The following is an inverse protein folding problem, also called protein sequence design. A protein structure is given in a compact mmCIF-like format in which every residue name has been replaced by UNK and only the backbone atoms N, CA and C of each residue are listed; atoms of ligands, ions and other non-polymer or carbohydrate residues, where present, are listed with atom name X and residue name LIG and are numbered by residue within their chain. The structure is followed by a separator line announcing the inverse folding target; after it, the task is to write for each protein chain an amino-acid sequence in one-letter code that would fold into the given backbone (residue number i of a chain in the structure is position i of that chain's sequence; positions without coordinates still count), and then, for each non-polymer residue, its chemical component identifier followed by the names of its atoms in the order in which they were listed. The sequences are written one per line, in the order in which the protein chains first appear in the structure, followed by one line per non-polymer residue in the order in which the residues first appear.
data_IF_694227751319
#
_entry.id   IF_694227751319
#
_cell.length_a   1.000
_cell.length_b   1.000
_cell.length_c   1.000
_cell.angle_alpha   90.00
_cell.angle_beta   90.00
_cell.angle_gamma   90.00
#
_symmetry.space_group_name_H-M   'P 1'
#
loop_
_entity.id
_entity.type
_entity.pdbx_description
1 polymer ?
#
# COMPACT_ATOMS: atom_id res chain seq x y z
N UNK A 1 -48.01 -35.15 -2.17
CA UNK A 1 -49.05 -33.15 -1.75
C UNK A 1 -47.62 -32.38 -1.42
N UNK A 2 -47.23 -31.92 -2.78
CA UNK A 2 -47.47 -30.28 -3.49
C UNK A 2 -48.40 -29.52 -2.61
N UNK A 3 -47.94 -28.32 -2.42
CA UNK A 3 -47.93 -26.66 -3.01
C UNK A 3 -47.23 -26.13 -2.77
N UNK A 4 -46.39 -25.04 -3.66
CA UNK A 4 -45.51 -24.35 -3.01
C UNK A 4 -46.08 -22.76 -3.36
N UNK A 5 -45.37 -21.82 -3.15
CA UNK A 5 -45.95 -20.30 -3.09
C UNK A 5 -44.35 -19.69 -3.00
N UNK A 6 -44.67 -18.85 -4.01
CA UNK A 6 -44.71 -18.09 -4.76
C UNK A 6 -43.69 -16.31 -4.49
N UNK A 7 -42.80 -16.50 -5.32
CA UNK A 7 -42.10 -15.84 -5.74
C UNK A 7 -42.85 -14.94 -7.04
N UNK A 8 -42.61 -13.34 -6.30
CA UNK A 8 -42.78 -12.13 -7.27
C UNK A 8 -42.01 -12.37 -8.45
N UNK A 9 -42.22 -12.88 -9.62
CA UNK A 9 -40.98 -12.60 -10.56
C UNK A 9 -40.75 -10.70 -10.95
N UNK A 10 -39.70 -10.50 -11.79
CA UNK A 10 -38.75 -9.22 -12.06
C UNK A 10 -40.12 -9.09 -13.79
N UNK A 11 -40.14 -7.73 -14.72
CA UNK A 11 -40.98 -7.82 -15.12
C UNK A 11 -39.57 -7.15 -15.96
N UNK A 12 -39.55 -8.16 -17.51
CA UNK A 12 -38.74 -7.41 -18.15
C UNK A 12 -39.00 -7.12 -19.79
N UNK A 13 -38.57 -6.09 -20.04
CA UNK A 13 -38.60 -5.34 -21.50
C UNK A 13 -39.71 -4.30 -21.44
N UNK A 14 -39.37 -3.32 -22.54
CA UNK A 14 -39.74 -2.65 -23.24
C UNK A 14 -38.49 -1.99 -24.42
N UNK A 15 -38.27 -2.75 -25.23
CA UNK A 15 -37.36 -2.37 -26.70
C UNK A 15 -38.25 -1.15 -27.38
N UNK A 16 -37.72 0.32 -26.92
CA UNK A 16 -37.67 1.59 -27.73
C UNK A 16 -36.22 1.25 -28.71
N UNK A 17 -36.43 1.21 -30.04
CA UNK A 17 -36.06 0.92 -30.70
C UNK A 17 -36.13 2.66 -31.52
N UNK A 18 -35.03 3.42 -31.18
CA UNK A 18 -35.09 5.01 -32.01
C UNK A 18 -34.19 4.99 -32.96
N UNK A 19 -33.97 5.03 -33.89
CA UNK A 19 -32.65 5.21 -34.85
C UNK A 19 -33.00 6.60 -35.33
N UNK A 20 -31.86 7.67 -34.76
CA UNK A 20 -31.62 8.43 -35.06
C UNK A 20 -30.02 8.63 -35.50
N UNK A 21 -30.42 8.43 -37.45
CA UNK A 21 -29.10 9.20 -37.62
C UNK A 21 -28.61 10.71 -37.86
N UNK A 22 -27.18 10.78 -37.19
CA UNK A 22 -26.63 12.32 -37.51
C UNK A 22 -25.92 11.92 -38.79
N UNK A 23 -27.04 12.86 -39.65
CA UNK A 23 -25.80 13.81 -41.12
C UNK A 23 -24.82 13.92 -40.98
N UNK A 24 -24.36 13.74 -41.46
CA UNK A 24 -22.69 14.04 -41.60
C UNK A 24 -22.96 15.31 -42.34
N UNK A 25 -22.33 17.03 -42.11
CA UNK A 25 -21.71 18.25 -42.63
C UNK A 25 -20.74 17.79 -43.35
N UNK A 26 -20.28 17.56 -45.24
CA UNK A 26 -19.68 17.66 -45.47
C UNK A 26 -18.19 18.87 -45.13
N UNK A 27 -17.23 18.16 -44.78
CA UNK A 27 -15.61 19.55 -45.01
C UNK A 27 -15.25 19.11 -46.45
N UNK A 28 -14.75 20.15 -47.21
CA UNK A 28 -13.76 20.43 -47.91
C UNK A 28 -12.58 20.15 -47.64
N UNK A 29 -12.06 19.25 -49.12
CA UNK A 29 -10.81 18.93 -49.39
C UNK A 29 -9.98 20.27 -49.57
N UNK A 30 -8.86 19.75 -48.59
CA UNK A 30 -7.65 21.07 -48.49
C UNK A 30 -6.37 19.78 -49.14
N UNK A 31 -6.07 20.01 -50.07
CA UNK A 31 -4.55 19.32 -50.56
C UNK A 31 -3.58 19.24 -49.68
N UNK A 32 -3.25 18.07 -49.09
CA UNK A 32 -1.81 17.46 -48.79
C UNK A 32 -0.84 17.78 -50.05
N UNK A 33 0.28 18.69 -49.84
CA UNK A 33 1.79 18.64 -50.35
C UNK A 33 2.42 17.70 -49.99
N UNK A 34 2.46 16.68 -50.63
CA UNK A 34 3.51 15.60 -50.62
C UNK A 34 5.25 16.44 -50.39
N UNK A 35 5.63 15.95 -49.32
CA UNK A 35 6.65 16.41 -48.86
C UNK A 35 7.51 15.08 -48.27
N UNK A 36 8.81 14.89 -48.77
CA UNK A 36 9.09 13.82 -48.97
C UNK A 36 9.66 12.63 -47.49
N UNK A 37 9.45 11.67 -47.32
CA UNK A 37 10.34 10.87 -46.15
C UNK A 37 11.91 11.27 -46.70
N UNK A 38 12.51 11.79 -46.08
CA UNK A 38 14.05 11.82 -45.80
C UNK A 38 14.09 10.94 -44.47
N UNK A 39 14.33 9.61 -44.76
CA UNK A 39 14.68 8.37 -43.37
C UNK A 39 15.99 9.27 -42.79
N UNK A 40 16.07 10.02 -42.30
CA UNK A 40 17.63 10.08 -40.71
C UNK A 40 16.72 9.25 -39.94
N UNK A 41 17.61 7.63 -39.99
CA UNK A 41 17.48 6.74 -39.39
C UNK A 41 18.32 7.08 -38.15
N UNK A 42 17.57 6.86 -36.64
CA UNK A 42 18.04 7.18 -35.10
C UNK A 42 18.18 5.44 -34.68
N UNK A 43 18.33 4.86 -35.77
CA UNK A 43 18.59 3.26 -35.03
C UNK A 43 19.74 2.32 -34.33
N UNK A 44 21.04 3.15 -34.32
CA UNK A 44 22.17 3.12 -34.27
C UNK A 44 22.70 3.31 -32.77
N UNK A 45 22.28 4.50 -32.38
CA UNK A 45 22.72 4.58 -31.21
C UNK A 45 21.94 4.43 -29.96
N UNK A 46 20.98 3.70 -30.51
CA UNK A 46 20.73 3.13 -29.19
C UNK A 46 20.13 1.88 -28.82
N UNK A 47 20.81 0.94 -29.97
CA UNK A 47 21.56 -0.21 -30.23
C UNK A 47 22.57 -0.54 -29.45
N UNK A 48 23.98 0.48 -29.85
CA UNK A 48 25.14 0.33 -28.93
C UNK A 48 24.87 0.65 -27.34
N UNK A 49 23.99 1.50 -26.86
CA UNK A 49 23.45 2.21 -25.42
C UNK A 49 22.70 0.78 -24.93
N UNK A 50 21.70 -0.03 -25.46
CA UNK A 50 21.52 -1.09 -24.41
C UNK A 50 22.40 -2.09 -24.60
N UNK A 51 23.28 -2.35 -25.80
CA UNK A 51 24.46 -3.50 -25.59
C UNK A 51 25.19 -3.03 -24.60
N UNK A 52 25.34 -1.76 -24.63
CA UNK A 52 26.45 -1.59 -23.27
C UNK A 52 25.36 -1.55 -21.63
N UNK A 53 24.49 -1.50 -21.76
CA UNK A 53 23.59 -1.62 -20.71
C UNK A 53 23.38 -3.08 -20.05
N UNK A 54 23.07 -3.69 -20.89
CA UNK A 54 23.45 -4.91 -20.66
C UNK A 54 24.71 -5.89 -20.44
N UNK A 55 25.80 -5.16 -20.84
CA UNK A 55 27.05 -5.99 -20.17
C UNK A 55 27.25 -5.48 -18.35
N UNK A 56 27.13 -3.86 -18.68
CA UNK A 56 27.02 -3.62 -17.39
C UNK A 56 26.33 -3.85 -16.16
N UNK A 57 25.09 -4.20 -16.83
CA UNK A 57 24.09 -5.64 -15.77
C UNK A 57 24.60 -6.62 -15.41
N UNK A 58 25.48 -7.26 -16.75
CA UNK A 58 25.87 -8.92 -16.05
C UNK A 58 26.95 -8.40 -15.52
N UNK A 59 27.54 -7.62 -15.46
CA UNK A 59 29.21 -7.50 -14.57
C UNK A 59 28.40 -7.11 -13.01
N UNK A 60 26.97 -6.94 -13.09
CA UNK A 60 26.43 -6.28 -11.96
C UNK A 60 25.81 -7.45 -11.40
N UNK A 61 25.41 -8.42 -11.80
CA UNK A 61 24.78 -9.62 -11.72
C UNK A 61 26.02 -10.07 -11.24
N UNK A 62 27.20 -10.17 -11.67
CA UNK A 62 28.45 -11.38 -11.44
C UNK A 62 29.06 -10.80 -9.81
N UNK A 63 29.05 -9.71 -9.64
CA UNK A 63 29.48 -8.75 -9.01
C UNK A 63 28.61 -9.43 -7.42
N UNK A 64 27.65 -9.28 -7.50
CA UNK A 64 26.59 -9.65 -6.68
C UNK A 64 26.21 -11.44 -6.29
N UNK A 65 26.41 -12.45 -7.59
CA UNK A 65 26.58 -13.89 -6.89
C UNK A 65 28.10 -13.59 -6.17
N UNK A 66 29.80 -12.91 -6.94
CA UNK A 66 30.07 -13.04 -5.82
C UNK A 66 30.23 -12.48 -4.44
N UNK A 67 29.80 -11.16 -3.88
CA UNK A 67 28.95 -11.39 -2.99
C UNK A 67 28.48 -12.04 -1.95
N UNK A 68 27.14 -12.74 -2.84
CA UNK A 68 26.33 -13.75 -2.15
C UNK A 68 26.98 -14.94 -1.95
N UNK A 69 28.07 -15.14 -2.51
CA UNK A 69 28.92 -16.72 -2.05
C UNK A 69 29.23 -16.88 -0.62
N UNK A 70 29.49 -15.79 0.16
CA UNK A 70 29.94 -15.82 1.27
C UNK A 70 28.62 -16.19 1.88
N UNK A 71 27.02 -16.11 1.74
CA UNK A 71 26.27 -16.63 2.42
C UNK A 71 25.03 -17.91 2.43
N UNK A 72 24.71 -18.45 3.32
CA UNK A 72 24.03 -19.49 3.01
C UNK A 72 22.39 -19.39 1.95
N UNK A 73 22.50 -20.41 1.32
CA UNK A 73 21.62 -20.38 0.19
C UNK A 73 20.58 -20.15 0.34
N UNK A 74 19.58 -20.24 1.86
CA UNK A 74 18.99 -19.27 1.89
C UNK A 74 18.38 -18.06 1.78
N UNK A 75 19.33 -17.35 2.20
CA UNK A 75 19.90 -15.97 2.51
C UNK A 75 19.84 -15.62 1.21
N UNK A 76 20.73 -16.32 0.11
CA UNK A 76 20.88 -15.92 -0.72
C UNK A 76 19.66 -16.23 -1.89
N UNK A 77 18.63 -17.42 -1.37
CA UNK A 77 17.70 -17.12 -2.52
C UNK A 77 16.74 -15.83 -1.92
N UNK A 78 16.57 -15.50 -0.44
CA UNK A 78 15.87 -14.55 -0.10
C UNK A 78 16.19 -13.23 -0.66
N UNK A 79 18.08 -13.27 -0.92
CA UNK A 79 17.90 -11.64 -1.41
C UNK A 79 17.86 -11.67 -3.20
N UNK A 80 17.77 -12.48 -4.12
CA UNK A 80 17.68 -12.58 -5.35
C UNK A 80 16.25 -12.70 -5.69
N UNK A 81 15.17 -13.20 -4.57
CA UNK A 81 13.79 -12.85 -4.64
C UNK A 81 13.25 -10.90 -4.35
N UNK A 82 13.94 -10.87 -3.26
CA UNK A 82 13.90 -9.20 -3.09
C UNK A 82 14.28 -8.71 -4.47
N UNK A 83 15.67 -8.78 -5.27
CA UNK A 83 16.20 -8.05 -6.34
C UNK A 83 15.17 -8.10 -7.10
N UNK A 84 14.58 -9.52 -7.43
CA UNK A 84 13.58 -9.41 -8.55
C UNK A 84 12.23 -8.17 -9.01
N UNK A 85 12.14 -7.99 -7.01
CA UNK A 85 10.77 -6.68 -7.28
C UNK A 85 11.41 -5.63 -6.79
N UNK A 86 11.33 -4.54 -7.69
CA UNK A 86 11.17 -2.97 -7.22
C UNK A 86 10.77 -2.51 -5.48
N UNK A 87 11.78 -2.02 -5.30
CA UNK A 87 11.22 -1.56 -3.82
C UNK A 87 11.06 -0.25 -3.38
N UNK A 88 10.19 -0.06 -2.65
CA UNK A 88 9.34 1.34 -2.12
C UNK A 88 9.84 1.49 -0.52
N UNK A 89 9.37 2.12 0.15
CA UNK A 89 10.30 2.72 1.34
C UNK A 89 9.84 1.85 2.24
N UNK A 90 8.55 1.69 1.97
CA UNK A 90 8.07 0.63 2.97
C UNK A 90 8.35 -1.07 3.13
N UNK A 91 8.75 -1.91 1.86
CA UNK A 91 9.52 -2.61 1.28
C UNK A 91 10.68 -2.78 1.89
N UNK A 92 11.27 -1.58 1.77
CA UNK A 92 12.56 -1.57 2.55
C UNK A 92 13.25 -1.52 4.39
N UNK A 93 12.23 -1.24 4.44
CA UNK A 93 11.61 -1.10 6.06
C UNK A 93 11.74 -2.10 6.07
N UNK A 94 10.38 -2.99 5.82
CA UNK A 94 10.38 -4.41 6.12
C UNK A 94 10.92 -5.38 6.19
N UNK A 95 12.16 -5.40 4.78
CA UNK A 95 13.75 -5.81 4.84
C UNK A 95 14.40 -6.37 5.79
N UNK A 96 14.65 -4.67 5.93
CA UNK A 96 15.87 -4.47 6.91
C UNK A 96 15.16 -5.08 8.47
N UNK A 97 14.14 -4.93 8.42
CA UNK A 97 13.33 -5.77 10.28
C UNK A 97 13.58 -7.19 9.60
N UNK A 98 13.46 -7.78 8.49
CA UNK A 98 12.98 -8.93 8.53
C UNK A 98 14.98 -9.71 8.39
N UNK A 99 15.80 -8.48 7.89
CA UNK A 99 17.16 -9.12 8.44
C UNK A 99 17.87 -9.16 9.58
N UNK A 100 17.26 -8.29 10.60
CA UNK A 100 16.80 -8.24 11.81
C UNK A 100 16.64 -9.33 13.02
N UNK A 101 15.48 -9.45 12.33
CA UNK A 101 14.73 -10.51 13.15
C UNK A 101 15.48 -12.01 13.06
N UNK A 102 16.19 -12.41 11.65
CA UNK A 102 16.87 -13.49 11.68
C UNK A 102 17.25 -13.88 12.76
N UNK A 103 16.87 -14.70 13.37
CA UNK A 103 18.19 -15.19 14.47
C UNK A 103 19.57 -16.44 13.84
N UNK A 104 20.68 -15.72 13.97
CA UNK A 104 22.12 -16.41 13.36
C UNK A 104 23.39 -15.79 12.41
N UNK A 105 22.26 -14.67 11.84
CA UNK A 105 23.52 -13.87 11.35
C UNK A 105 24.20 -12.81 12.09
N UNK A 106 25.72 -12.33 11.70
CA UNK A 106 26.22 -11.37 12.62
C UNK A 106 25.60 -10.38 11.99
N UNK A 107 26.17 -9.68 12.72
CA UNK A 107 25.86 -7.95 12.82
C UNK A 107 25.72 -7.00 11.27
N UNK A 108 27.49 -7.58 11.32
CA UNK A 108 28.54 -7.06 9.78
C UNK A 108 27.45 -7.47 8.99
N UNK A 109 27.32 -8.97 8.78
CA UNK A 109 26.84 -9.54 7.50
C UNK A 109 25.25 -8.76 7.70
N UNK A 110 24.52 -8.56 8.35
CA UNK A 110 23.40 -7.83 8.25
C UNK A 110 23.26 -6.16 7.59
N UNK A 111 24.69 -5.64 7.89
CA UNK A 111 24.96 -4.62 7.25
C UNK A 111 25.20 -4.60 6.24
N UNK A 112 25.89 -5.77 5.60
CA UNK A 112 26.67 -6.03 4.18
C UNK A 112 25.20 -6.32 3.46
N UNK A 113 24.32 -7.24 3.85
CA UNK A 113 22.73 -7.61 3.15
C UNK A 113 21.98 -6.22 3.05
N UNK A 114 22.03 -4.93 4.17
CA UNK A 114 21.45 -4.09 3.62
C UNK A 114 22.19 -3.23 2.57
N UNK A 115 23.33 -2.72 2.82
CA UNK A 115 24.06 -2.60 1.51
C UNK A 115 23.46 -3.01 0.44
N UNK A 116 24.00 -4.40 0.48
CA UNK A 116 23.78 -4.75 -0.93
C UNK A 116 22.62 -4.42 -1.75
N UNK A 117 21.14 -4.51 -0.81
CA UNK A 117 20.02 -4.28 -1.25
C UNK A 117 19.83 -2.98 -2.01
N UNK A 118 20.32 -2.58 -1.04
CA UNK A 118 20.64 -0.86 -1.48
C UNK A 118 21.31 -0.55 -2.96
N UNK A 119 22.01 -1.42 -2.87
CA UNK A 119 23.31 -0.89 -4.09
C UNK A 119 22.58 -1.79 -5.60
N UNK A 120 22.04 -2.89 -5.30
CA UNK A 120 21.91 -3.72 -6.74
C UNK A 120 19.86 -4.03 -6.74
N UNK A 121 19.41 -2.83 -5.45
CA UNK A 121 17.88 -3.11 -5.48
C UNK A 121 17.15 -2.10 -6.51
N UNK A 122 16.34 -2.02 -7.57
CA UNK A 122 15.93 -0.84 -8.54
C UNK A 122 15.18 -0.57 -7.73
N UNK A 123 15.12 1.01 -7.79
CA UNK A 123 14.10 1.44 -6.70
C UNK A 123 12.86 1.58 -7.45
N UNK A 124 11.28 1.46 -7.07
CA UNK A 124 10.14 1.76 -7.51
C UNK A 124 10.03 3.01 -8.14
N UNK A 125 9.47 2.81 -9.21
CA UNK A 125 9.41 4.26 -10.30
C UNK A 125 8.10 4.40 -10.04
N UNK A 126 7.17 5.41 -8.71
CA UNK A 126 6.28 6.62 -8.43
C UNK A 126 5.60 6.81 -10.09
N UNK A 127 4.04 6.29 -9.96
CA UNK A 127 3.54 6.66 -11.25
C UNK A 127 3.68 8.25 -11.69
N UNK A 128 3.61 8.08 -13.27
CA UNK A 128 3.79 9.76 -13.48
C UNK A 128 2.40 9.98 -12.97
N UNK A 129 2.12 11.55 -12.28
CA UNK A 129 1.29 12.09 -11.56
C UNK A 129 0.29 12.32 -12.50
N UNK A 130 -0.87 12.30 -12.70
CA UNK A 130 -2.23 12.77 -13.43
C UNK A 130 -2.12 13.94 -14.01
N UNK A 131 -2.33 14.06 -15.19
CA UNK A 131 -1.69 15.65 -16.22
C UNK A 131 -2.67 16.56 -15.36
N UNK A 132 -3.76 16.14 -15.28
CA UNK A 132 -4.71 17.41 -14.30
C UNK A 132 -4.45 18.02 -13.02
N UNK A 133 -3.83 17.01 -12.07
CA UNK A 133 -2.91 17.12 -11.47
C UNK A 133 -1.65 17.88 -11.07
N UNK A 134 -0.95 18.12 -12.72
CA UNK A 134 0.03 18.85 -12.80
C UNK A 134 0.23 19.77 -13.07
N UNK A 135 -1.02 20.68 -13.77
CA UNK A 135 -1.13 21.65 -13.98
C UNK A 135 -1.93 22.68 -12.48
N UNK A 136 -0.91 23.62 -12.33
CA UNK A 136 -1.11 24.49 -11.26
C UNK A 136 -2.87 25.13 -11.15
N UNK A 137 -3.32 25.33 -12.33
CA UNK A 137 -4.61 25.97 -12.72
C UNK A 137 -5.65 25.08 -12.50
N UNK A 138 -5.95 23.50 -12.45
CA UNK A 138 -6.31 22.76 -12.82
C UNK A 138 -6.82 21.83 -11.69
N UNK A 139 -5.41 21.73 -10.86
CA UNK A 139 -4.82 20.84 -9.80
C UNK A 139 -6.19 21.11 -8.66
N UNK A 140 -6.37 22.26 -7.81
CA UNK A 140 -6.96 22.71 -6.80
C UNK A 140 -8.74 22.24 -7.25
N UNK A 141 -9.05 22.28 -8.26
CA UNK A 141 -10.64 22.39 -8.64
C UNK A 141 -11.00 20.93 -9.51
N UNK A 142 -9.87 20.05 -9.48
CA UNK A 142 -10.18 18.74 -9.79
C UNK A 142 -10.03 17.80 -8.62
N UNK A 143 -8.73 18.47 -7.41
CA UNK A 143 -8.69 17.56 -5.90
C UNK A 143 -10.00 18.05 -5.44
N UNK A 144 -10.46 18.84 -5.52
CA UNK A 144 -12.27 20.05 -4.89
C UNK A 144 -13.22 18.47 -5.50
N UNK A 145 -13.01 18.59 -6.71
CA UNK A 145 -14.55 17.56 -7.64
C UNK A 145 -13.87 15.86 -6.76
N UNK A 146 -13.05 15.60 -7.38
CA UNK A 146 -12.44 14.12 -6.43
C UNK A 146 -13.11 14.06 -5.14
N UNK A 147 -12.59 15.42 -4.24
CA UNK A 147 -13.21 14.53 -2.91
C UNK A 147 -14.94 14.75 -2.62
N UNK A 148 -15.59 15.85 -3.66
CA UNK A 148 -16.75 15.78 -3.86
C UNK A 148 -17.61 14.56 -3.92
N UNK A 149 -16.88 13.64 -5.04
CA UNK A 149 -17.35 12.63 -6.19
C UNK A 149 -16.74 11.29 -4.78
N UNK A 150 -15.63 11.26 -4.12
CA UNK A 150 -15.31 9.86 -3.95
C UNK A 150 -16.39 9.79 -1.95
N UNK A 151 -16.49 10.49 -2.02
CA UNK A 151 -17.64 10.11 -0.52
C UNK A 151 -19.62 10.39 -0.85
N UNK A 152 -19.40 10.40 -2.27
CA UNK A 152 -21.15 9.99 -2.78
C UNK A 152 -21.67 8.97 -1.57
N UNK A 153 -22.68 9.47 -1.13
CA UNK A 153 -23.59 8.82 -0.27
C UNK A 153 -22.54 8.38 1.47
N UNK A 154 -21.77 8.96 1.26
CA UNK A 154 -20.90 8.33 3.07
C UNK A 154 -21.00 10.08 3.37
N UNK A 155 -21.40 10.43 5.15
CA UNK A 155 -21.07 10.90 5.81
C UNK A 155 -19.93 11.32 6.41
N UNK A 156 -18.93 12.07 6.22
CA UNK A 156 -18.11 11.90 7.19
C UNK A 156 -18.35 12.26 8.91
N UNK A 157 -18.06 11.26 9.67
CA UNK A 157 -18.51 12.16 11.52
C UNK A 157 -17.19 11.74 11.37
N UNK A 158 -16.30 12.90 12.13
CA UNK A 158 -14.96 12.72 12.73
C UNK A 158 -15.29 11.76 14.18
N UNK A 159 -14.67 11.22 14.13
CA UNK A 159 -14.95 10.12 15.45
C UNK A 159 -14.43 11.50 16.36
N UNK A 160 -15.12 11.73 17.61
CA UNK A 160 -15.12 12.59 18.39
C UNK A 160 -14.53 11.80 19.55
N UNK A 161 -12.98 11.81 19.64
CA UNK A 161 -12.92 11.73 21.00
C UNK A 161 -13.76 12.41 21.79
N UNK A 162 -14.21 11.62 22.25
CA UNK A 162 -14.31 12.19 23.83
C UNK A 162 -13.64 11.66 25.12
N UNK A 163 -12.79 13.25 25.16
CA UNK A 163 -11.67 13.67 26.74
C UNK A 163 -12.74 12.81 27.12
N UNK A 164 -13.10 11.50 27.47
CA UNK A 164 -14.08 11.24 29.05
C UNK A 164 -12.89 11.64 29.89
N UNK A 165 -13.12 12.83 30.74
CA UNK A 165 -12.97 13.38 31.47
C UNK A 165 -13.25 12.07 32.45
N UNK A 166 -12.32 11.48 32.96
CA UNK A 166 -12.60 10.25 33.90
C UNK A 166 -13.73 10.76 35.27
N UNK A 167 -15.12 10.80 35.19
CA UNK A 167 -15.00 10.82 36.55
C UNK A 167 -15.32 9.47 36.31
N UNK A 168 -14.99 8.64 37.60
CA UNK A 168 -14.41 7.32 37.40
C UNK A 168 -15.99 6.97 38.08
N UNK A 169 -17.13 6.67 37.32
CA UNK A 169 -17.95 5.37 37.66
C UNK A 169 -17.20 4.32 38.26
N UNK A 170 -17.08 4.28 39.46
CA UNK A 170 -17.12 3.70 40.55
C UNK A 170 -17.80 2.17 40.32
N UNK A 171 -17.21 1.19 39.40
CA UNK A 171 -17.27 -0.60 39.56
C UNK A 171 -17.29 -0.64 40.99
N UNK A 172 -19.11 -0.99 41.64
CA UNK A 172 -18.62 -1.61 43.28
C UNK A 172 -18.10 -2.60 42.68
N UNK A 173 -16.74 -3.07 43.84
CA UNK A 173 -15.94 -4.75 43.57
C UNK A 173 -16.86 -5.55 44.14
N UNK A 174 -16.85 -6.77 43.60
CA UNK A 174 -17.81 -8.06 44.30
C UNK A 174 -17.82 -7.81 45.29
N UNK A 175 -18.72 -7.57 46.18
CA UNK A 175 -19.14 -8.53 47.56
C UNK A 175 -18.77 -9.78 48.25
N UNK A 176 -17.50 -9.08 48.62
CA UNK A 176 -16.85 -10.51 49.59
C UNK A 176 -17.35 -10.67 50.44
N UNK A 177 -18.35 -10.97 50.97
CA UNK A 177 -18.91 -11.47 52.30
C UNK A 177 -18.34 -11.23 53.66
N UNK A 178 -19.16 -10.73 54.12
CA UNK A 178 -18.26 -10.06 56.11
C UNK A 178 -18.09 -11.65 56.50
N UNK A 179 -16.53 -12.05 56.35
CA UNK A 179 -15.97 -12.43 57.69
C UNK A 179 -15.73 -11.70 58.69
N UNK A 180 -16.37 -12.19 60.02
CA UNK A 180 -15.94 -11.44 61.37
C UNK A 180 -14.99 -11.62 61.40
N UNK A 181 -14.25 -10.70 62.13
CA UNK A 181 -13.55 -10.53 62.94
C UNK A 181 -13.73 -11.46 64.26
N UNK A 182 -13.74 -12.42 64.93
CA UNK A 182 -13.75 -13.17 66.10
C UNK A 182 -13.42 -12.01 66.94
N UNK A 183 -13.99 -11.72 68.51
CA UNK A 183 -13.68 -11.04 69.51
C UNK A 183 -12.12 -11.43 69.71
N UNK A 184 -11.42 -10.39 70.10
CA UNK A 184 -10.32 -10.92 71.12
C UNK A 184 -10.73 -10.12 72.71
N UNK A 185 -10.68 -11.18 73.18
CA UNK A 185 -10.76 -10.90 74.53
C UNK A 185 -9.57 -10.42 75.02
N UNK A 186 -9.87 -9.08 75.87
CA UNK A 186 -8.90 -8.45 76.52
C UNK A 186 -9.22 -8.77 78.22
N UNK A 187 -8.24 -9.60 78.69
CA UNK A 187 -8.21 -9.50 80.52
C UNK A 187 -8.19 -8.43 81.25
N UNK A 188 -8.85 -8.17 82.00
CA UNK A 188 -9.06 -7.09 83.23
C UNK A 188 -7.52 -7.15 83.89
N UNK A 189 -7.72 -5.65 83.88
CA UNK A 189 -6.74 -4.92 85.08
C UNK A 189 -7.36 -4.63 85.82
N UNK A 190 -6.94 -5.20 87.03
CA UNK A 190 -7.48 -4.58 88.69
C UNK A 190 -7.16 -3.13 89.12
N UNK A 191 -8.35 -3.25 89.63
CA UNK A 191 -7.83 -1.32 90.01
C UNK A 191 -7.38 -1.57 91.96
N UNK A 192 -6.84 -0.74 92.64
CA UNK A 192 -6.21 -0.48 93.76
C UNK A 192 -6.92 0.68 94.29
N UNK A 193 -7.77 0.48 95.24
CA UNK A 193 -8.55 1.35 96.25
C UNK A 193 -9.54 0.50 96.91
#
# INVERSE_FOLDING_TARGET
MALPSSIPAAPAREAGQSSATPRAPATPVVATPVVAPTETVPGTAVAHAVSNASKKRAEREALLDQTLAAFDSGVQAAVRSWLKVPYDSLRLRNFEMQVDDEPGLRATERDTLKALVRLFGKKERKRPRDRILRDPRTERVAMELRKKMAFLGYDWKRMQVQTQAQTASVCPPPEFEHIAPMAAFRPGRTSMG
#
